data_IF_909078047604
#
_entry.id   IF_909078047604
#
_cell.length_a   1.000
_cell.length_b   1.000
_cell.length_c   1.000
_cell.angle_alpha   90.00
_cell.angle_beta   90.00
_cell.angle_gamma   90.00
#
_symmetry.space_group_name_H-M   'P 1'
#
loop_
_entity.id
_entity.type
_entity.pdbx_description
1 polymer ?
#
# COMPACT_ATOMS: atom_id res chain seq x y z
N UNK A 1 26.44 -13.22 4.59
CA UNK A 1 25.35 -13.01 3.46
C UNK A 1 24.87 -13.87 2.29
N UNK A 2 23.73 -13.65 1.92
CA UNK A 2 22.84 -14.96 1.13
C UNK A 2 23.38 -13.88 -0.22
N UNK A 3 23.89 -15.36 -0.97
CA UNK A 3 24.44 -15.16 -2.29
C UNK A 3 23.22 -15.11 -3.19
N UNK A 4 22.69 -14.52 -4.14
CA UNK A 4 21.55 -14.68 -5.54
C UNK A 4 21.83 -14.85 -6.66
N UNK A 5 21.95 -15.89 -7.39
CA UNK A 5 21.56 -15.84 -8.60
C UNK A 5 21.26 -14.43 -9.70
N UNK A 6 21.89 -13.64 -9.89
CA UNK A 6 20.91 -12.51 -11.25
C UNK A 6 20.77 -13.40 -12.82
N UNK A 7 19.90 -12.77 -13.37
CA UNK A 7 19.55 -13.40 -14.74
C UNK A 7 19.48 -12.68 -15.36
N UNK A 8 18.92 -12.91 -16.50
CA UNK A 8 18.77 -11.66 -17.72
C UNK A 8 17.14 -12.17 -17.62
N UNK A 9 16.93 -11.42 -18.70
CA UNK A 9 15.24 -11.20 -19.57
C UNK A 9 14.82 -13.08 -20.09
N UNK A 10 16.09 -13.43 -20.10
CA UNK A 10 15.63 -15.13 -20.60
C UNK A 10 15.89 -16.02 -19.43
N UNK A 11 15.73 -15.86 -18.42
CA UNK A 11 16.44 -16.25 -17.72
C UNK A 11 17.88 -17.50 -17.85
N UNK A 12 19.00 -16.57 -18.18
CA UNK A 12 20.21 -17.21 -18.51
C UNK A 12 20.78 -16.38 -17.11
N UNK A 13 21.51 -17.36 -16.10
CA UNK A 13 22.31 -16.73 -15.20
C UNK A 13 23.99 -16.01 -15.70
N UNK A 14 23.84 -14.62 -15.64
CA UNK A 14 24.28 -13.59 -15.52
C UNK A 14 25.81 -13.69 -14.77
N UNK A 15 25.28 -13.32 -13.42
CA UNK A 15 26.37 -13.54 -12.35
C UNK A 15 25.67 -13.64 -10.44
N UNK A 16 26.18 -13.14 -9.96
CA UNK A 16 25.48 -13.34 -8.49
C UNK A 16 25.79 -12.24 -8.00
N UNK A 17 24.72 -12.02 -6.57
CA UNK A 17 24.94 -10.37 -6.13
C UNK A 17 24.93 -11.20 -4.28
N UNK A 18 25.60 -10.03 -3.70
CA UNK A 18 25.24 -10.52 -2.06
C UNK A 18 25.03 -9.76 -2.00
N UNK A 19 23.39 -9.80 -0.69
CA UNK A 19 22.69 -9.33 -0.49
C UNK A 19 23.32 -8.97 1.10
N UNK A 20 22.71 -8.16 1.93
CA UNK A 20 23.07 -7.85 3.64
C UNK A 20 22.33 -8.65 4.38
N UNK A 21 22.83 -9.43 5.08
CA UNK A 21 21.91 -9.88 6.01
C UNK A 21 21.14 -9.59 7.12
N UNK A 22 21.47 -8.09 7.50
CA UNK A 22 20.80 -6.79 8.03
C UNK A 22 19.51 -6.82 7.59
N UNK A 23 19.29 -7.30 6.42
CA UNK A 23 17.91 -6.48 5.25
C UNK A 23 16.92 -7.88 5.05
N UNK A 24 17.93 -9.13 4.87
CA UNK A 24 17.24 -10.28 4.12
C UNK A 24 17.72 -11.47 5.12
N UNK A 25 17.95 -11.63 5.77
CA UNK A 25 18.55 -12.67 6.80
C UNK A 25 17.71 -12.44 8.76
N UNK A 26 16.62 -11.37 8.89
CA UNK A 26 16.01 -11.00 9.63
C UNK A 26 14.72 -12.30 10.20
N UNK A 27 14.97 -12.75 10.99
CA UNK A 27 13.60 -13.70 11.76
C UNK A 27 12.39 -12.98 11.64
N UNK A 28 11.40 -13.86 11.17
CA UNK A 28 10.24 -13.13 10.69
C UNK A 28 8.62 -13.20 11.83
N UNK A 29 8.34 -12.11 12.41
CA UNK A 29 7.27 -12.00 13.19
C UNK A 29 6.27 -12.08 12.56
N UNK A 30 5.35 -12.76 12.37
CA UNK A 30 3.66 -12.57 11.75
C UNK A 30 3.28 -11.11 12.28
N UNK A 31 3.14 -10.96 13.48
CA UNK A 31 1.69 -10.16 14.34
C UNK A 31 2.69 -8.50 13.45
N UNK A 32 3.97 -8.22 13.79
CA UNK A 32 4.61 -7.11 13.27
C UNK A 32 4.11 -6.98 11.59
N UNK A 33 4.13 -7.59 10.84
CA UNK A 33 3.62 -7.69 9.20
C UNK A 33 2.09 -7.58 8.99
N UNK A 34 1.21 -8.00 10.09
CA UNK A 34 0.05 -8.11 9.90
C UNK A 34 -0.47 -6.51 10.37
N UNK A 35 0.59 -6.06 11.70
CA UNK A 35 -0.03 -4.70 12.22
C UNK A 35 0.48 -3.58 10.94
N UNK A 36 1.62 -3.95 10.12
CA UNK A 36 1.72 -2.72 8.98
C UNK A 36 0.79 -2.85 7.89
N UNK A 37 0.14 -4.43 7.41
CA UNK A 37 -0.46 -4.55 6.30
C UNK A 37 -2.04 -4.01 6.98
N UNK A 38 -2.58 -4.26 8.01
CA UNK A 38 -3.31 -3.50 8.42
C UNK A 38 -3.22 -1.98 8.33
N UNK A 39 -2.53 -1.16 8.87
CA UNK A 39 -2.20 0.40 9.10
C UNK A 39 -2.26 0.51 7.40
N UNK A 40 -1.46 -0.11 6.24
CA UNK A 40 -1.57 0.18 5.35
C UNK A 40 -2.82 0.26 4.55
N UNK A 41 -3.41 -1.01 4.72
CA UNK A 41 -5.05 -1.00 4.64
C UNK A 41 -5.96 -0.06 4.41
N UNK A 42 -5.83 0.55 6.33
CA UNK A 42 -6.62 1.47 6.90
C UNK A 42 -6.73 2.83 6.40
N UNK A 43 -5.36 3.19 6.16
CA UNK A 43 -4.71 4.34 5.55
C UNK A 43 -5.15 4.45 4.18
N UNK A 44 -5.27 3.30 3.05
CA UNK A 44 -6.40 3.63 1.81
C UNK A 44 -7.96 4.19 1.68
N UNK A 45 -8.30 4.23 3.18
CA UNK A 45 -9.67 4.53 2.88
C UNK A 45 -10.03 5.99 2.64
N UNK A 46 -10.28 6.64 2.32
CA UNK A 46 -10.64 8.01 1.95
C UNK A 46 -11.25 8.46 3.27
N UNK A 47 -12.19 8.02 3.90
CA UNK A 47 -12.67 8.52 5.09
C UNK A 47 -14.05 9.99 4.74
N UNK A 48 -14.63 10.39 3.55
CA UNK A 48 -15.08 11.20 3.35
C UNK A 48 -16.23 11.05 3.65
N UNK A 49 -16.65 10.39 4.56
CA UNK A 49 -18.21 10.08 4.66
C UNK A 49 -18.61 10.89 5.86
N UNK A 50 -19.49 11.89 5.68
CA UNK A 50 -20.08 13.19 6.38
C UNK A 50 -21.71 12.93 6.31
N UNK A 51 -22.67 13.24 7.54
CA UNK A 51 -23.76 13.32 7.98
C UNK A 51 -23.77 15.03 8.52
N UNK A 52 -24.65 15.69 8.09
CA UNK A 52 -25.10 17.20 8.72
C UNK A 52 -26.14 16.48 9.86
N UNK A 53 -25.04 17.82 10.97
CA UNK A 53 -25.66 17.25 12.32
C UNK A 53 -26.54 18.90 11.97
N UNK A 54 -26.96 19.28 13.36
CA UNK A 54 -28.51 19.75 13.80
C UNK A 54 -28.24 21.31 13.16
N UNK A 55 -26.78 21.94 13.47
CA UNK A 55 -26.63 22.76 13.00
C UNK A 55 -26.02 23.03 11.69
N UNK A 56 -25.58 21.97 10.95
CA UNK A 56 -25.34 21.91 9.54
C UNK A 56 -26.28 21.70 8.41
N UNK A 57 -27.39 21.37 9.27
CA UNK A 57 -28.87 21.13 8.18
C UNK A 57 -29.40 22.45 7.99
N UNK A 58 -29.57 22.47 6.77
CA UNK A 58 -30.35 24.03 6.25
C UNK A 58 -31.94 24.25 6.87
N UNK A 59 -32.14 25.23 7.45
CA UNK A 59 -33.37 25.41 8.51
C UNK A 59 -33.48 26.98 9.42
N UNK A 60 -34.51 26.86 9.80
CA UNK A 60 -34.77 28.29 10.71
C UNK A 60 -34.29 27.73 11.83
N UNK A 61 -33.50 28.64 12.75
CA UNK A 61 -32.82 28.51 14.07
C UNK A 61 -34.02 29.23 15.40
N UNK A 62 -35.15 29.99 14.50
CA UNK A 62 -35.93 30.40 14.79
C UNK A 62 -36.89 29.46 15.81
N UNK A 63 -37.37 29.46 16.99
CA UNK A 63 -37.95 28.54 18.03
C UNK A 63 -39.56 28.22 17.18
N UNK A 64 -40.18 27.52 16.71
CA UNK A 64 -41.35 27.68 16.00
C UNK A 64 -42.71 27.83 17.00
N UNK A 65 -42.78 27.72 17.72
CA UNK A 65 -43.60 28.43 18.97
C UNK A 65 -43.28 28.64 20.80
N UNK A 66 -43.93 29.27 21.56
CA UNK A 66 -43.83 29.47 22.71
C UNK A 66 -43.77 28.54 23.52
N UNK A 67 -43.32 28.77 24.36
CA UNK A 67 -42.64 27.29 25.21
C UNK A 67 -43.48 26.50 26.18
N UNK A 68 -44.67 27.10 26.54
CA UNK A 68 -46.18 26.78 27.22
C UNK A 68 -46.93 27.34 26.64
N UNK A 69 -48.61 26.54 26.96
CA UNK A 69 -49.58 27.42 26.78
C UNK A 69 -50.02 27.12 25.12
N UNK A 70 -49.57 26.03 24.51
CA UNK A 70 -49.80 25.72 22.94
C UNK A 70 -50.24 24.35 23.18
N UNK A 71 -50.44 23.66 24.00
CA UNK A 71 -50.99 22.06 23.90
C UNK A 71 -49.56 21.39 23.31
N UNK A 72 -49.00 21.87 22.52
CA UNK A 72 -47.89 20.88 21.94
C UNK A 72 -46.72 20.60 22.74
N UNK A 73 -46.04 19.21 22.25
CA UNK A 73 -44.32 19.15 22.77
C UNK A 73 -43.72 20.78 22.36
N UNK A 74 -42.71 20.54 23.58
CA UNK A 74 -41.93 21.70 23.31
C UNK A 74 -40.76 21.47 21.96
N UNK A 75 -40.37 22.33 21.59
CA UNK A 75 -39.85 22.28 20.21
C UNK A 75 -38.99 23.42 20.29
N UNK A 76 -37.34 23.09 20.09
CA UNK A 76 -36.12 24.58 20.28
C UNK A 76 -36.43 24.68 18.65
N UNK A 77 -36.17 23.94 18.02
CA UNK A 77 -35.47 24.26 16.19
C UNK A 77 -36.68 23.48 15.27
N UNK A 78 -36.28 23.75 14.47
CA UNK A 78 -36.99 22.66 13.07
C UNK A 78 -35.43 21.46 12.72
N UNK A 79 -34.34 21.43 13.00
CA UNK A 79 -33.38 21.10 12.70
C UNK A 79 -33.18 19.94 13.82
N UNK A 80 -33.83 19.88 14.89
CA UNK A 80 -33.74 18.71 15.47
C UNK A 80 -34.36 17.37 15.45
N UNK A 81 -32.82 16.49 15.38
CA UNK A 81 -33.24 15.33 14.98
C UNK A 81 -34.60 14.38 15.33
N UNK A 82 -35.25 14.87 15.82
CA UNK A 82 -36.63 14.27 15.93
C UNK A 82 -37.54 14.44 15.17
N UNK A 83 -37.06 15.80 14.61
CA UNK A 83 -38.01 15.82 12.88
C UNK A 83 -37.71 15.36 11.41
N UNK A 84 -38.40 15.21 10.62
CA UNK A 84 -38.24 14.85 9.38
C UNK A 84 -37.30 15.65 8.85
N UNK A 85 -36.24 15.47 8.31
CA UNK A 85 -35.08 16.56 7.74
C UNK A 85 -34.30 16.96 8.54
N UNK A 86 -34.32 16.83 10.04
CA UNK A 86 -33.71 17.21 10.97
C UNK A 86 -32.41 16.82 10.97
N UNK A 87 -31.23 17.43 11.73
CA UNK A 87 -29.86 16.95 11.53
C UNK A 87 -29.31 15.45 12.27
N UNK A 88 -28.20 14.80 11.75
CA UNK A 88 -28.13 13.08 12.81
C UNK A 88 -27.02 13.77 13.77
N UNK A 89 -27.61 12.97 14.84
CA UNK A 89 -26.51 13.45 16.20
C UNK A 89 -25.07 12.85 16.15
N UNK A 90 -25.15 11.49 15.92
CA UNK A 90 -23.62 10.44 15.62
C UNK A 90 -23.25 10.44 14.29
N UNK A 91 -23.69 10.90 13.68
CA UNK A 91 -23.47 10.48 12.11
C UNK A 91 -21.87 10.64 11.91
N UNK A 92 -21.70 9.61 10.45
CA UNK A 92 -20.59 9.66 10.51
C UNK A 92 -19.44 11.43 10.14
N UNK A 93 -18.50 11.29 10.50
CA UNK A 93 -17.48 12.67 10.09
C UNK A 93 -16.43 12.07 9.38
N UNK A 94 -15.78 13.34 8.69
CA UNK A 94 -14.70 12.74 7.70
C UNK A 94 -13.41 12.76 8.79
N UNK A 95 -12.52 11.17 8.43
CA UNK A 95 -11.53 11.29 9.72
C UNK A 95 -10.82 10.13 9.02
N UNK A 96 -9.49 10.29 9.32
CA UNK A 96 -8.69 9.64 9.25
C UNK A 96 -8.79 8.27 9.86
N UNK A 97 -8.62 6.91 8.92
CA UNK A 97 -8.92 5.77 9.79
C UNK A 97 -7.28 4.82 9.94
N UNK A 98 -6.07 5.08 9.49
CA UNK A 98 -4.76 4.30 9.84
C UNK A 98 -4.15 4.65 11.39
N UNK A 99 -4.01 3.78 11.99
CA UNK A 99 -3.44 3.92 13.37
C UNK A 99 -1.89 4.41 12.72
N UNK A 100 -1.64 4.70 14.13
CA UNK A 100 0.10 5.25 14.24
C UNK A 100 1.25 3.81 14.41
N UNK A 101 1.75 3.77 13.15
CA UNK A 101 2.80 2.94 13.67
C UNK A 101 4.21 3.24 13.35
N UNK A 102 5.31 3.04 14.45
CA UNK A 102 6.55 4.09 14.32
C UNK A 102 7.09 3.35 13.12
N UNK A 103 7.84 4.17 12.48
CA UNK A 103 8.78 4.32 11.23
C UNK A 103 10.00 2.98 11.82
N UNK A 104 10.50 2.57 12.63
CA UNK A 104 11.17 1.31 13.25
C UNK A 104 10.23 -0.11 12.90
N UNK A 105 9.40 0.00 13.36
CA UNK A 105 8.05 -1.06 12.98
C UNK A 105 7.79 -1.48 11.42
N UNK A 106 7.87 -0.38 11.00
CA UNK A 106 7.42 0.09 9.62
C UNK A 106 8.89 -0.64 8.51
N UNK A 107 9.83 -0.14 8.91
CA UNK A 107 11.23 -0.50 8.64
C UNK A 107 11.78 -1.69 8.78
N UNK A 108 11.55 -2.79 10.05
CA UNK A 108 11.91 -4.06 10.27
C UNK A 108 10.75 -4.63 9.50
N UNK A 109 9.25 -4.51 9.76
CA UNK A 109 8.56 -5.30 8.88
C UNK A 109 8.52 -5.33 7.42
N UNK A 110 9.47 -4.34 7.23
CA UNK A 110 9.82 -4.29 5.39
C UNK A 110 10.87 -5.58 5.16
N UNK A 111 11.62 -5.41 6.23
CA UNK A 111 13.30 -6.36 6.55
C UNK A 111 12.54 -7.41 6.50
N UNK A 112 11.45 -7.86 6.73
CA UNK A 112 10.56 -9.40 7.38
C UNK A 112 10.44 -9.70 5.97
N UNK A 113 9.94 -9.33 5.81
CA UNK A 113 8.64 -9.37 4.42
C UNK A 113 10.04 -9.54 3.23
N UNK A 114 11.04 -9.26 3.05
CA UNK A 114 12.02 -9.02 1.95
C UNK A 114 12.89 -10.38 2.51
N UNK A 115 12.98 -10.50 3.37
CA UNK A 115 13.22 -11.99 4.37
C UNK A 115 12.66 -13.22 4.27
N UNK A 116 11.09 -12.96 4.40
CA UNK A 116 10.36 -14.17 3.71
C UNK A 116 10.50 -14.56 2.49
N UNK A 117 10.67 -13.66 1.76
CA UNK A 117 10.69 -13.59 0.15
C UNK A 117 11.43 -14.39 -0.33
N UNK A 118 12.81 -14.06 0.34
CA UNK A 118 14.26 -14.87 -0.15
C UNK A 118 13.88 -16.49 0.26
N UNK A 119 13.70 -16.86 2.08
CA UNK A 119 13.65 -18.08 2.30
C UNK A 119 13.42 -18.83 1.69
N UNK A 120 11.60 -18.61 1.36
CA UNK A 120 10.72 -19.06 0.63
C UNK A 120 10.95 -19.50 -1.28
N UNK A 121 12.24 -18.94 -1.52
CA UNK A 121 12.81 -19.10 -2.67
C UNK A 121 11.43 -18.21 -3.63
N UNK A 122 11.06 -17.50 -3.43
CA UNK A 122 10.41 -16.38 -4.53
C UNK A 122 10.50 -15.25 -4.66
N UNK A 123 12.16 -15.06 -4.55
CA UNK A 123 12.37 -13.48 -5.05
C UNK A 123 14.09 -14.17 -6.15
N UNK A 124 13.03 -13.20 -7.04
CA UNK A 124 14.36 -13.39 -8.43
C UNK A 124 14.92 -11.76 -8.55
N UNK A 125 16.40 -11.94 -8.85
CA UNK A 125 17.19 -10.89 -8.92
C UNK A 125 17.47 -10.67 -10.77
N UNK A 126 17.12 -9.67 -11.24
CA UNK A 126 17.30 -9.28 -13.23
C UNK A 126 18.56 -8.42 -13.29
N UNK A 127 18.92 -8.82 -14.06
CA UNK A 127 20.16 -7.48 -14.56
C UNK A 127 19.94 -6.20 -14.80
N UNK A 128 18.94 -6.50 -16.20
CA UNK A 128 17.91 -5.27 -16.59
C UNK A 128 16.85 -5.65 -16.97
N UNK A 129 15.71 -4.70 -16.56
CA UNK A 129 14.38 -5.03 -17.32
C UNK A 129 14.48 -3.92 -18.46
N UNK A 130 14.40 -4.30 -19.80
CA UNK A 130 14.45 -3.39 -20.86
C UNK A 130 13.61 -3.93 -21.82
N UNK A 131 12.74 -3.36 -22.01
CA UNK A 131 11.99 -3.30 -23.33
C UNK A 131 12.04 -3.10 -24.00
N UNK A 132 11.97 -3.51 -25.43
CA UNK A 132 11.78 -2.43 -26.53
C UNK A 132 10.66 -1.74 -27.13
N UNK A 133 9.93 -1.82 -26.81
CA UNK A 133 8.16 -0.99 -27.26
C UNK A 133 7.48 -1.56 -25.89
N UNK A 134 6.41 -0.23 -25.78
CA UNK A 134 5.31 -0.69 -24.87
C UNK A 134 4.27 -1.33 -25.46
N UNK A 135 4.71 -2.60 -24.75
CA UNK A 135 3.75 -4.00 -25.39
C UNK A 135 3.65 -4.86 -23.89
N UNK A 136 2.33 -5.08 -23.76
CA UNK A 136 1.84 -6.23 -22.65
C UNK A 136 2.64 -7.65 -23.28
N UNK A 137 2.47 -8.32 -24.26
CA UNK A 137 2.96 -9.33 -24.83
C UNK A 137 4.82 -9.21 -24.76
N UNK A 138 5.55 -8.44 -24.82
CA UNK A 138 6.96 -8.21 -24.31
C UNK A 138 7.13 -8.63 -22.68
N UNK A 139 6.33 -7.97 -21.56
CA UNK A 139 6.21 -7.57 -20.35
C UNK A 139 5.62 -9.07 -20.13
N UNK A 140 4.83 -9.84 -20.41
CA UNK A 140 4.14 -11.09 -20.23
C UNK A 140 5.28 -12.73 -20.56
N UNK A 141 6.23 -12.29 -21.83
CA UNK A 141 6.89 -12.85 -22.38
C UNK A 141 8.24 -12.89 -20.94
N UNK A 142 8.55 -11.92 -20.42
CA UNK A 142 10.07 -12.11 -19.36
C UNK A 142 9.15 -12.82 -18.15
N UNK A 143 7.79 -12.94 -17.98
CA UNK A 143 7.04 -13.16 -16.57
C UNK A 143 6.92 -15.00 -16.51
N UNK A 144 6.59 -15.02 -18.15
CA UNK A 144 6.34 -16.24 -18.16
C UNK A 144 7.79 -17.02 -18.10
N UNK A 145 8.83 -16.79 -18.66
CA UNK A 145 10.25 -17.28 -18.64
C UNK A 145 10.81 -17.78 -16.98
N UNK A 146 10.53 -16.91 -15.93
CA UNK A 146 10.71 -17.40 -15.07
C UNK A 146 9.13 -17.93 -14.19
N UNK A 147 8.44 -18.37 -14.65
CA UNK A 147 6.94 -18.44 -13.91
C UNK A 147 6.60 -17.82 -13.13
N UNK A 148 6.00 -16.92 -13.61
CA UNK A 148 6.17 -15.82 -12.12
C UNK A 148 4.51 -15.21 -12.65
N UNK A 149 3.76 -16.11 -12.50
CA UNK A 149 2.09 -15.65 -12.63
C UNK A 149 1.84 -14.30 -12.00
N UNK A 150 2.13 -14.57 -10.91
CA UNK A 150 2.04 -13.38 -9.69
C UNK A 150 2.99 -12.82 -9.53
N UNK A 151 3.53 -11.34 -9.76
CA UNK A 151 4.66 -10.97 -9.42
C UNK A 151 4.90 -9.25 -9.33
N UNK A 152 5.02 -9.32 -8.01
CA UNK A 152 6.13 -8.20 -7.85
C UNK A 152 7.32 -8.05 -8.81
N UNK A 153 7.68 -6.47 -9.58
CA UNK A 153 8.24 -5.98 -10.04
C UNK A 153 9.35 -4.84 -9.26
N UNK A 154 10.08 -4.46 -8.81
CA UNK A 154 10.65 -3.41 -8.33
C UNK A 154 11.75 -3.18 -9.52
N UNK A 155 11.77 -1.91 -10.06
CA UNK A 155 12.52 -1.35 -10.31
C UNK A 155 13.36 -0.19 -9.97
N UNK A 156 14.84 0.48 -10.51
CA UNK A 156 15.28 2.08 -9.44
C UNK A 156 14.35 3.17 -9.31
N UNK A 157 14.48 3.13 -10.40
CA UNK A 157 14.09 4.46 -11.26
C UNK A 157 12.68 4.52 -11.60
N UNK A 158 11.81 5.29 -12.62
CA UNK A 158 11.02 5.73 -13.22
C UNK A 158 11.24 4.62 -14.61
N UNK A 159 10.75 3.84 -14.91
CA UNK A 159 10.98 3.71 -16.77
C UNK A 159 9.45 3.31 -16.96
N UNK A 160 9.17 4.18 -17.87
CA UNK A 160 7.62 4.35 -18.62
C UNK A 160 7.24 3.99 -19.28
N UNK A 161 8.41 3.16 -20.12
CA UNK A 161 8.10 1.50 -20.79
C UNK A 161 7.34 0.51 -20.28
N UNK A 162 8.49 -0.02 -18.88
CA UNK A 162 7.85 -0.91 -18.45
C UNK A 162 6.70 -0.80 -17.80
N UNK A 163 6.16 0.54 -16.91
CA UNK A 163 5.41 0.89 -15.99
C UNK A 163 3.90 0.48 -17.13
N UNK A 164 4.03 1.13 -18.50
CA UNK A 164 2.91 1.03 -19.01
C UNK A 164 2.78 -0.06 -19.79
N UNK A 165 4.00 -1.04 -19.83
CA UNK A 165 3.93 -2.32 -20.57
C UNK A 165 3.15 -3.32 -19.29
N UNK A 166 3.16 -3.08 -18.12
CA UNK A 166 2.44 -3.54 -17.16
C UNK A 166 1.33 -3.45 -16.86
N UNK A 167 0.82 -2.10 -16.86
CA UNK A 167 -0.48 -1.85 -16.38
C UNK A 167 -1.58 -2.46 -16.65
N UNK A 168 -1.93 -2.97 -17.38
CA UNK A 168 -2.75 -3.57 -18.31
C UNK A 168 -2.67 -5.24 -17.69
N UNK A 169 -1.55 -5.88 -16.99
CA UNK A 169 -1.78 -7.25 -16.12
C UNK A 169 -1.76 -6.84 -14.69
N UNK A 170 -3.32 -7.61 -14.75
CA UNK A 170 -4.03 -7.80 -13.36
C UNK A 170 -3.19 -8.45 -12.64
N UNK A 171 -2.22 -9.93 -12.72
CA UNK A 171 -1.69 -10.36 -11.69
C UNK A 171 -0.18 -10.10 -12.03
N UNK A 172 0.33 -8.90 -12.10
CA UNK A 172 1.57 -8.10 -12.14
C UNK A 172 1.50 -6.60 -11.62
N UNK A 173 2.69 -6.03 -10.95
CA UNK A 173 2.90 -5.15 -10.51
C UNK A 173 4.00 -4.33 -10.41
N UNK A 174 4.31 -3.14 -10.72
CA UNK A 174 5.67 -2.51 -11.04
C UNK A 174 5.49 -1.20 -10.02
N UNK A 175 6.65 -1.87 -9.39
CA UNK A 175 6.85 -0.70 -8.03
C UNK A 175 8.14 -0.23 -8.04
N UNK A 176 8.64 1.29 -7.98
CA UNK A 176 9.87 1.84 -7.88
C UNK A 176 10.24 1.46 -6.21
N UNK A 177 11.85 1.44 -6.54
CA UNK A 177 12.65 1.12 -5.00
C UNK A 177 12.06 1.99 -3.87
N UNK A 178 11.39 2.95 -4.11
CA UNK A 178 11.14 4.05 -3.27
C UNK A 178 9.06 3.90 -2.65
N UNK A 179 9.08 3.09 -3.53
CA UNK A 179 7.61 2.67 -3.06
C UNK A 179 7.13 1.30 -2.79
N UNK A 180 8.26 0.89 -2.30
CA UNK A 180 8.14 -0.75 -2.22
C UNK A 180 7.57 -0.73 -0.58
N UNK A 181 6.69 -1.58 -0.36
CA UNK A 181 5.96 -1.63 0.94
C UNK A 181 5.12 -3.01 0.97
N UNK A 182 5.10 -3.28 2.03
CA UNK A 182 4.68 -4.63 3.18
C UNK A 182 3.81 -5.08 2.07
N UNK A 183 2.67 -4.33 2.12
CA UNK A 183 1.28 -5.21 1.67
C UNK A 183 1.67 -5.91 -0.08
N UNK A 184 2.44 -5.10 -0.55
CA UNK A 184 2.22 -5.46 -1.86
C UNK A 184 3.56 -6.55 -2.01
N UNK A 185 4.30 -6.98 -1.01
CA UNK A 185 5.40 -7.87 -1.19
C UNK A 185 4.52 -8.84 -0.93
N UNK A 186 3.89 -9.23 0.18
CA UNK A 186 3.16 -10.08 0.55
C UNK A 186 2.28 -10.79 -0.14
N UNK A 187 1.54 -9.59 -0.94
CA UNK A 187 0.06 -9.85 -1.91
C UNK A 187 0.54 -10.87 -3.02
N UNK A 188 1.56 -10.22 -3.45
CA UNK A 188 2.19 -11.40 -4.75
C UNK A 188 3.25 -12.29 -4.71
N UNK A 189 3.27 -13.43 -4.96
CA UNK A 189 3.55 -14.71 -4.86
C UNK A 189 5.49 -14.46 -4.92
N UNK A 190 5.71 -13.80 -6.54
CA UNK A 190 6.93 -13.97 -6.70
C UNK A 190 7.66 -12.39 -6.46
N UNK A 191 8.95 -12.31 -6.22
CA UNK A 191 9.62 -10.80 -6.23
C UNK A 191 10.38 -10.67 -6.91
N UNK A 192 10.56 -9.85 -8.23
CA UNK A 192 11.45 -9.61 -9.18
C UNK A 192 12.06 -8.36 -8.80
N UNK A 193 13.15 -8.52 -8.42
CA UNK A 193 13.86 -7.14 -7.74
C UNK A 193 15.03 -7.15 -9.54
N UNK A 194 15.13 -5.73 -9.55
CA UNK A 194 16.26 -5.12 -10.85
C UNK A 194 17.55 -4.85 -10.32
N UNK A 195 18.78 -5.65 -10.09
CA UNK A 195 20.43 -5.51 -9.85
C UNK A 195 20.21 -4.09 -9.15
N UNK A 196 19.84 -2.89 -10.29
CA UNK A 196 19.91 -1.39 -9.53
C UNK A 196 19.04 -1.19 -8.43
N UNK A 197 18.05 -1.99 -8.11
CA UNK A 197 16.89 -1.37 -7.45
C UNK A 197 17.62 -1.97 -5.55
N UNK A 198 18.42 -2.96 -5.81
CA UNK A 198 18.95 -3.30 -4.41
C UNK A 198 19.37 -2.36 -4.09
N UNK A 199 20.59 -1.87 -4.05
CA UNK A 199 21.37 -0.94 -3.86
C UNK A 199 20.54 0.24 -2.81
N UNK A 200 19.10 0.97 -3.28
CA UNK A 200 18.43 1.61 -3.60
C UNK A 200 17.90 1.17 -1.62
N UNK A 201 17.13 -0.32 -1.91
CA UNK A 201 16.27 -0.51 -1.24
C UNK A 201 17.15 -0.54 -0.03
N UNK A 202 18.51 -1.52 -0.13
CA UNK A 202 19.46 -1.40 1.04
C UNK A 202 19.72 -0.06 1.34
N UNK A 203 20.12 1.03 1.29
CA UNK A 203 20.50 2.70 1.48
C UNK A 203 18.96 3.07 2.10
N UNK A 204 17.76 3.01 1.60
CA UNK A 204 16.65 3.17 2.37
C UNK A 204 16.41 2.49 3.65
N UNK A 205 16.90 1.47 3.94
CA UNK A 205 16.30 0.53 5.14
C UNK A 205 17.07 0.58 6.32
N UNK A 206 18.44 0.64 5.67
CA UNK A 206 19.93 0.98 6.91
C UNK A 206 20.05 2.64 7.75
N UNK A 207 19.65 3.39 6.32
CA UNK A 207 19.50 4.84 7.14
C UNK A 207 18.84 5.06 8.32
N UNK A 208 19.37 5.18 9.32
CA UNK A 208 18.52 6.19 10.62
C UNK A 208 18.03 7.05 10.19
N UNK A 209 16.78 6.89 10.05
CA UNK A 209 16.44 8.10 9.93
C UNK A 209 16.26 8.97 11.18
N UNK A 210 16.85 10.13 10.54
CA UNK A 210 16.64 11.49 11.62
C UNK A 210 15.27 11.72 12.29
#
# INVERSE_FOLDING_TARGET
MPKVAVYNTKKEQVGEIELKDEIFSVPVKPHLLHEVVTMQLARRRAGTVATKGRSEVSGSGRKPWRQKGTGRARVGTRTTPLWRGGGIIFGPKPREYGPKVSKKIRKQALRMALSSKLGDNEMVVLDELALPAIKTKGFLEVLKAFGADNALVVIPERDETVERSARNVPSAKVLRADGLNVYDILRYRHLILTKGAVPKIETALLSQGL
#
